data_IF_319464641557
#
_entry.id   IF_319464641557
#
_cell.length_a   1.000
_cell.length_b   1.000
_cell.length_c   1.000
_cell.angle_alpha   90.00
_cell.angle_beta   90.00
_cell.angle_gamma   90.00
#
_symmetry.space_group_name_H-M   'P 1'
#
loop_
_entity.id
_entity.type
_entity.pdbx_description
1 polymer ?
#
# COMPACT_ATOMS: atom_id res chain seq x y z
N UNK A 1 1.13 -10.47 0.11
CA UNK A 1 0.55 -9.05 0.16
C UNK A 1 1.70 -7.85 0.27
N UNK A 2 2.33 -8.12 0.93
CA UNK A 2 3.43 -7.00 1.21
C UNK A 2 4.49 -7.08 -0.04
N UNK A 3 4.82 -7.66 -0.54
CA UNK A 3 5.75 -7.84 -1.87
C UNK A 3 4.77 -7.34 -3.05
N UNK A 4 3.69 -7.28 -3.33
CA UNK A 4 2.78 -7.22 -4.05
C UNK A 4 2.49 -5.57 -4.34
N UNK A 5 1.77 -5.16 -3.01
CA UNK A 5 1.77 -4.16 -2.79
C UNK A 5 3.12 -2.82 -2.66
N UNK A 6 4.29 -3.25 -2.29
CA UNK A 6 5.08 -2.49 -2.64
C UNK A 6 5.81 -2.54 -3.87
N UNK A 7 5.54 -3.52 -5.35
CA UNK A 7 5.96 -3.59 -6.11
C UNK A 7 4.57 -2.36 -7.38
N UNK A 8 3.14 -2.74 -7.05
CA UNK A 8 2.29 -1.85 -7.57
C UNK A 8 2.95 -0.42 -7.11
N UNK A 9 3.07 0.02 -5.73
CA UNK A 9 3.14 1.32 -5.36
C UNK A 9 4.14 1.76 -5.94
N UNK A 10 5.58 1.18 -5.85
CA UNK A 10 6.88 1.52 -6.96
C UNK A 10 6.81 1.49 -8.32
N UNK A 11 5.58 1.43 -8.89
CA UNK A 11 5.58 1.93 -10.28
C UNK A 11 5.35 3.28 -10.66
N UNK A 12 4.61 4.12 -9.65
CA UNK A 12 4.35 5.39 -9.78
C UNK A 12 5.36 6.17 -9.04
N UNK A 13 5.43 7.34 -9.73
CA UNK A 13 5.93 8.74 -8.99
C UNK A 13 5.90 8.94 -7.64
N UNK A 14 4.82 9.50 -7.29
CA UNK A 14 4.05 9.77 -6.34
C UNK A 14 4.92 9.14 -4.99
N UNK A 15 4.92 9.92 -3.88
CA UNK A 15 5.11 9.42 -2.50
C UNK A 15 3.93 9.02 -1.70
N UNK A 16 3.71 7.75 -1.81
CA UNK A 16 2.86 6.66 -1.67
C UNK A 16 3.07 6.33 -0.48
N UNK A 17 2.04 6.42 0.72
CA UNK A 17 2.57 6.20 2.29
C UNK A 17 0.83 5.11 3.16
N UNK A 18 1.13 3.93 3.65
CA UNK A 18 0.37 3.42 4.46
C UNK A 18 0.41 3.66 5.80
N UNK A 19 -0.57 3.63 6.31
CA UNK A 19 -0.94 4.01 8.21
C UNK A 19 -1.89 3.13 8.58
N UNK A 20 -1.45 3.14 9.61
CA UNK A 20 -2.33 1.83 10.93
C UNK A 20 -2.10 2.82 12.14
N UNK A 21 -3.18 2.98 12.55
CA UNK A 21 -2.99 3.92 13.50
C UNK A 21 -2.32 5.11 13.38
N UNK A 22 -1.15 5.42 14.54
CA UNK A 22 -0.41 6.45 14.68
C UNK A 22 1.00 6.35 13.59
N UNK A 23 0.72 4.73 13.21
CA UNK A 23 2.02 4.18 12.76
C UNK A 23 1.86 4.47 11.20
N UNK A 24 2.75 5.13 10.39
CA UNK A 24 3.02 5.65 9.10
C UNK A 24 4.15 5.03 8.01
N UNK A 25 3.95 4.25 7.57
CA UNK A 25 5.20 3.91 6.63
C UNK A 25 5.47 4.20 5.12
N UNK A 26 6.26 4.68 4.68
CA UNK A 26 6.68 4.36 2.73
C UNK A 26 5.99 3.48 2.40
N UNK A 27 5.25 2.84 1.57
CA UNK A 27 4.73 1.61 0.57
C UNK A 27 5.66 1.32 -0.13
N UNK A 28 6.22 1.95 -0.52
CA UNK A 28 7.43 1.39 -1.98
C UNK A 28 8.44 0.53 -0.63
N UNK A 29 8.92 0.64 0.55
CA UNK A 29 9.87 0.22 1.07
C UNK A 29 8.94 -1.23 1.71
N UNK A 30 8.92 -2.13 1.30
CA UNK A 30 9.21 -3.27 1.71
C UNK A 30 9.27 -3.94 3.54
N UNK A 31 10.42 -3.26 3.43
CA UNK A 31 11.36 -3.52 4.86
C UNK A 31 10.31 -2.74 5.93
N UNK A 32 9.47 -1.67 5.41
CA UNK A 32 8.72 -0.28 6.02
C UNK A 32 7.15 -1.18 6.31
N UNK A 33 6.71 -1.83 5.03
CA UNK A 33 5.17 -2.26 5.01
C UNK A 33 5.25 -3.91 5.74
N UNK A 34 6.64 -4.65 5.93
CA UNK A 34 6.34 -5.58 6.49
C UNK A 34 6.49 -5.48 8.47
N UNK A 35 7.06 -4.10 8.87
CA UNK A 35 7.28 -4.02 10.08
C UNK A 35 5.66 -3.20 10.26
N UNK A 36 5.56 -2.33 9.51
CA UNK A 36 3.61 -2.17 9.74
C UNK A 36 2.77 -3.12 10.12
N UNK A 37 2.69 -4.52 10.15
CA UNK A 37 2.31 -5.18 10.76
C UNK A 37 0.40 -5.26 10.52
N UNK A 38 0.20 -4.86 9.13
CA UNK A 38 -1.31 -4.67 9.23
C UNK A 38 -1.66 -6.65 8.73
N UNK A 39 -2.65 -6.54 9.36
CA UNK A 39 -3.13 -8.36 9.07
C UNK A 39 -4.19 -8.28 8.80
N UNK A 40 -4.98 -9.34 7.88
CA UNK A 40 -6.07 -9.15 7.87
C UNK A 40 -7.17 -8.72 9.19
N UNK A 41 -8.43 -8.16 8.58
CA UNK A 41 -9.16 -7.37 9.72
C UNK A 41 -8.73 -6.13 10.31
N UNK A 42 -7.46 -5.82 9.70
CA UNK A 42 -6.67 -4.15 9.69
C UNK A 42 -7.49 -3.21 8.90
N UNK A 43 -7.91 -2.11 9.77
CA UNK A 43 -8.22 -0.82 8.91
C UNK A 43 -6.67 -0.05 8.84
N UNK A 44 -6.26 -0.04 7.10
CA UNK A 44 -5.37 0.87 6.64
C UNK A 44 -5.75 2.27 6.23
N UNK A 45 -5.08 2.85 6.35
CA UNK A 45 -4.68 4.49 5.39
C UNK A 45 -3.88 4.63 4.43
N UNK A 46 -3.84 4.77 2.86
CA UNK A 46 -3.67 5.14 1.93
C UNK A 46 -3.16 6.86 1.91
N UNK A 47 -2.17 7.19 1.51
CA UNK A 47 -1.61 8.79 1.57
C UNK A 47 -1.12 8.41 -0.03
N UNK A 48 -1.32 9.43 -0.75
CA UNK A 48 -0.25 9.55 -2.14
C UNK A 48 -0.32 10.95 -2.17
N UNK A 49 1.12 11.60 -2.99
CA UNK A 49 1.12 12.90 -3.62
C UNK A 49 1.69 12.87 -4.56
N UNK A 50 1.48 13.87 -5.34
CA UNK A 50 2.32 14.06 -6.79
C UNK A 50 1.43 13.58 -8.10
N UNK A 51 2.07 13.61 -9.12
CA UNK A 51 0.90 14.11 -10.64
C UNK A 51 0.32 12.69 -10.54
N UNK A 52 0.64 11.76 -10.39
CA UNK A 52 0.00 10.43 -10.41
C UNK A 52 0.09 9.43 -9.41
N UNK A 53 -0.84 10.57 -8.22
CA UNK A 53 -1.33 9.81 -7.06
C UNK A 53 -2.65 9.51 -7.08
N UNK A 54 -3.31 9.66 -7.88
CA UNK A 54 -5.03 9.44 -7.97
C UNK A 54 -4.97 7.72 -8.75
N UNK A 55 -4.16 7.51 -9.59
CA UNK A 55 -3.77 6.42 -10.47
C UNK A 55 -2.87 5.52 -9.35
N UNK A 56 -2.33 6.11 -8.22
CA UNK A 56 -1.52 5.63 -7.68
C UNK A 56 -2.35 4.69 -6.38
N UNK A 57 -3.23 5.28 -5.43
CA UNK A 57 -4.63 5.10 -5.09
C UNK A 57 -5.12 3.91 -5.83
N UNK A 58 -5.90 4.35 -7.00
CA UNK A 58 -6.97 3.70 -7.64
C UNK A 58 -6.43 2.29 -7.86
N UNK A 59 -5.01 1.96 -8.30
CA UNK A 59 -4.73 0.94 -8.51
C UNK A 59 -4.04 -0.32 -6.79
N UNK A 60 -3.71 0.81 -6.04
CA UNK A 60 -3.51 0.03 -5.14
C UNK A 60 -4.80 -0.45 -4.12
N UNK A 61 -6.21 0.70 -4.58
CA UNK A 61 -7.13 -0.18 -3.63
C UNK A 61 -8.23 -1.40 -4.62
N UNK A 62 -7.73 -1.02 -5.85
CA UNK A 62 -8.03 -2.72 -6.37
C UNK A 62 -7.07 -3.88 -6.29
N UNK A 63 -5.98 -3.61 -5.64
CA UNK A 63 -5.14 -4.96 -5.41
C UNK A 63 -5.74 -4.85 -3.84
N UNK A 64 -6.29 -4.18 -3.14
CA UNK A 64 -6.76 -4.57 -1.76
C UNK A 64 -8.45 -5.00 -2.23
N UNK A 65 -9.11 -4.63 -2.94
CA UNK A 65 -9.85 -5.25 -3.24
C UNK A 65 -10.03 -7.21 -3.44
N UNK A 66 -8.75 -6.99 -4.86
CA UNK A 66 -8.80 -8.19 -5.41
C UNK A 66 -8.20 -9.39 -4.05
N UNK A 67 -8.05 -8.94 -3.00
CA UNK A 67 -6.74 -9.18 -1.37
C UNK A 67 -6.10 -9.98 -2.38
N UNK A 68 -4.78 -9.33 -3.49
CA UNK A 68 -3.72 -9.51 -3.34
C UNK A 68 -3.46 -10.34 -4.33
N UNK A 69 -4.51 -10.68 -5.06
CA UNK A 69 -4.39 -12.47 -5.75
C UNK A 69 -4.13 -13.66 -4.94
N UNK A 70 -4.16 -13.30 -3.84
CA UNK A 70 -3.71 -14.57 -3.05
C UNK A 70 -5.23 -15.42 -3.10
N UNK A 71 -4.90 -16.75 -3.56
CA UNK A 71 -5.62 -17.90 -3.55
C UNK A 71 -5.64 -18.12 -2.17
N UNK A 72 -7.45 -18.75 -1.28
CA UNK A 72 -8.06 -18.85 -0.62
C UNK A 72 -7.50 -19.66 0.37
#
# INVERSE_FOLDING_TARGET
AAAKLTKVASQYKSDIHIARGDRRVNAKSIMGVMMLAAGLGVTVTLDAEGDDAEQALDALANLFANKFDEEA
#
